data_IF_750165591688
#
_entry.id   IF_750165591688
#
_cell.length_a   1.000
_cell.length_b   1.000
_cell.length_c   1.000
_cell.angle_alpha   90.00
_cell.angle_beta   90.00
_cell.angle_gamma   90.00
#
_symmetry.space_group_name_H-M   'P 1'
#
loop_
_entity.id
_entity.type
_entity.pdbx_description
1 polymer ?
#
# COMPACT_ATOMS: atom_id res chain seq x y z
N UNK A 1 -73.12 -34.65 46.36
CA UNK A 1 -73.97 -35.86 45.57
C UNK A 1 -72.68 -36.86 45.73
N UNK A 2 -73.21 -38.41 46.29
CA UNK A 2 -73.04 -39.15 46.56
C UNK A 2 -71.04 -39.73 46.21
N UNK A 3 -70.91 -40.56 47.63
CA UNK A 3 -69.83 -41.40 47.79
C UNK A 3 -70.58 -42.68 47.29
N UNK A 4 -69.45 -43.67 46.18
CA UNK A 4 -69.16 -45.08 46.36
C UNK A 4 -68.72 -45.66 45.46
N UNK A 5 -67.79 -46.44 45.49
CA UNK A 5 -67.08 -47.65 45.97
C UNK A 5 -66.74 -48.78 44.64
N UNK A 6 -65.87 -49.28 44.38
CA UNK A 6 -66.14 -50.70 43.53
C UNK A 6 -64.08 -50.49 43.30
N UNK A 7 -63.25 -50.73 43.57
CA UNK A 7 -63.06 -52.26 43.55
C UNK A 7 -62.00 -52.97 42.22
N UNK A 8 -61.32 -52.91 42.65
CA UNK A 8 -59.89 -54.41 42.72
C UNK A 8 -60.58 -55.33 41.32
N UNK A 9 -60.01 -55.51 40.29
CA UNK A 9 -59.68 -56.92 39.80
C UNK A 9 -58.23 -57.05 39.23
N UNK A 10 -57.59 -57.71 39.85
CA UNK A 10 -55.78 -58.04 39.47
C UNK A 10 -56.25 -58.75 37.88
N UNK A 11 -55.12 -58.97 36.71
CA UNK A 11 -54.48 -59.73 36.13
C UNK A 11 -53.21 -59.68 35.61
N UNK A 12 -51.91 -60.13 35.62
CA UNK A 12 -50.70 -60.14 35.04
C UNK A 12 -50.86 -60.72 34.05
N UNK A 13 -49.65 -59.38 33.37
CA UNK A 13 -49.14 -60.34 32.09
C UNK A 13 -47.57 -59.53 31.95
N UNK A 14 -46.70 -60.04 32.08
CA UNK A 14 -45.10 -60.04 32.09
C UNK A 14 -44.69 -59.35 30.81
N UNK A 15 -43.82 -58.16 31.19
CA UNK A 15 -42.59 -57.97 30.39
C UNK A 15 -41.16 -56.90 31.35
N UNK A 16 -40.00 -57.65 30.81
CA UNK A 16 -39.01 -57.37 31.55
C UNK A 16 -38.45 -55.68 32.03
N UNK A 17 -38.50 -54.83 32.94
CA UNK A 17 -38.01 -53.65 32.38
C UNK A 17 -36.21 -53.61 33.27
N UNK A 18 -35.31 -53.62 32.04
CA UNK A 18 -34.02 -53.65 32.90
C UNK A 18 -33.74 -52.31 33.86
N UNK A 19 -33.16 -52.81 34.85
CA UNK A 19 -32.69 -51.74 36.01
C UNK A 19 -31.50 -51.33 35.26
N UNK A 20 -31.88 -49.47 35.16
CA UNK A 20 -31.02 -48.68 35.01
C UNK A 20 -30.33 -48.23 36.81
N UNK A 21 -29.68 -48.66 36.79
CA UNK A 21 -28.73 -48.91 38.47
C UNK A 21 -28.39 -47.05 37.77
N UNK A 22 -28.43 -46.02 39.13
CA UNK A 22 -28.55 -44.75 39.45
C UNK A 22 -26.81 -43.96 39.20
N UNK A 23 -26.41 -43.34 37.84
CA UNK A 23 -25.56 -42.55 37.13
C UNK A 23 -25.78 -41.75 38.54
N UNK A 24 -24.18 -41.32 39.13
CA UNK A 24 -24.54 -39.71 39.78
C UNK A 24 -24.56 -38.54 38.85
N UNK A 25 -25.22 -37.54 39.27
CA UNK A 25 -25.14 -36.69 38.94
C UNK A 25 -24.12 -35.35 38.91
N UNK A 26 -23.28 -36.00 38.29
CA UNK A 26 -21.78 -35.07 37.67
C UNK A 26 -22.74 -33.98 37.25
N UNK A 27 -22.62 -33.02 37.71
CA UNK A 27 -22.95 -31.28 37.10
C UNK A 27 -22.10 -31.57 36.36
N UNK A 28 -21.81 -31.64 35.39
CA UNK A 28 -20.99 -31.26 33.96
C UNK A 28 -21.37 -29.60 33.67
N UNK A 29 -20.01 -28.80 34.11
CA UNK A 29 -19.79 -27.64 34.23
C UNK A 29 -19.95 -27.27 32.29
N UNK A 30 -20.84 -26.66 32.22
CA UNK A 30 -20.90 -25.78 30.63
C UNK A 30 -19.81 -25.17 30.01
N UNK A 31 -18.98 -25.39 29.18
CA UNK A 31 -18.66 -24.73 28.37
C UNK A 31 -18.50 -23.70 28.80
N UNK A 32 -17.89 -22.35 28.49
CA UNK A 32 -18.25 -21.28 28.78
C UNK A 32 -18.79 -20.46 27.32
N UNK A 33 -19.48 -19.99 27.16
CA UNK A 33 -20.57 -19.68 25.73
C UNK A 33 -19.17 -18.64 25.21
N UNK A 34 -18.39 -19.25 24.09
CA UNK A 34 -17.50 -18.51 23.15
C UNK A 34 -18.40 -17.14 22.75
N UNK A 35 -18.06 -16.06 23.72
CA UNK A 35 -18.67 -14.72 23.31
C UNK A 35 -18.13 -14.57 21.47
N UNK A 36 -19.29 -13.97 21.04
CA UNK A 36 -19.33 -13.01 19.86
C UNK A 36 -18.30 -12.08 19.60
N UNK A 37 -17.72 -11.80 18.87
CA UNK A 37 -16.42 -10.72 18.51
C UNK A 37 -17.44 -9.59 18.47
N UNK A 38 -16.80 -8.28 20.01
CA UNK A 38 -17.02 -7.18 20.36
C UNK A 38 -16.76 -6.56 18.31
N UNK A 39 -17.99 -6.20 18.18
CA UNK A 39 -18.19 -5.30 17.32
C UNK A 39 -18.29 -3.80 17.22
N UNK A 40 -16.71 -3.34 18.25
CA UNK A 40 -16.64 -2.25 19.02
C UNK A 40 -15.33 -1.78 18.84
N UNK A 41 -14.28 -2.87 19.38
CA UNK A 41 -12.56 -2.53 19.17
C UNK A 41 -11.82 -2.56 18.03
N UNK A 42 -12.07 -0.70 17.68
CA UNK A 42 -11.11 -0.55 16.74
C UNK A 42 -10.07 -0.62 17.46
N UNK A 43 -8.83 -1.37 16.87
CA UNK A 43 -7.42 -1.51 17.96
C UNK A 43 -6.66 -0.44 17.38
N UNK A 44 -6.20 1.01 18.04
CA UNK A 44 -5.49 1.39 18.07
C UNK A 44 -4.01 0.78 18.06
N UNK A 45 -2.94 1.38 18.24
CA UNK A 45 -1.76 0.80 17.69
C UNK A 45 -1.24 1.05 19.31
N UNK A 46 -0.78 -0.10 19.80
CA UNK A 46 0.21 -0.34 20.62
C UNK A 46 1.75 -0.76 20.50
N UNK A 47 1.70 -0.73 18.64
CA UNK A 47 3.02 -0.69 18.36
C UNK A 47 3.61 0.38 18.36
N UNK A 48 4.97 0.63 19.07
CA UNK A 48 5.73 1.26 18.67
C UNK A 48 5.90 1.68 17.74
N UNK A 49 6.03 3.08 17.26
CA UNK A 49 6.41 3.25 16.06
C UNK A 49 7.76 4.01 15.92
N UNK A 50 8.91 3.94 15.19
CA UNK A 50 10.44 4.22 15.41
C UNK A 50 11.02 5.64 15.10
N UNK A 51 11.55 6.36 15.61
CA UNK A 51 11.97 7.53 15.71
C UNK A 51 12.80 8.02 15.75
N UNK A 52 14.11 9.41 15.91
CA UNK A 52 14.91 9.52 15.68
C UNK A 52 15.93 9.75 14.33
N UNK A 53 17.03 9.20 14.18
CA UNK A 53 17.67 8.66 12.79
C UNK A 53 18.15 7.27 12.48
N UNK A 54 17.23 7.18 11.44
CA UNK A 54 17.14 6.09 11.17
C UNK A 54 18.00 5.69 9.74
N UNK A 55 18.67 4.67 9.80
CA UNK A 55 19.08 4.57 8.27
C UNK A 55 18.72 4.44 7.32
N UNK A 56 17.50 4.13 7.04
CA UNK A 56 16.51 3.45 5.80
C UNK A 56 16.82 2.09 5.52
N UNK A 57 16.21 1.30 4.77
CA UNK A 57 17.07 0.02 3.86
C UNK A 57 18.05 0.79 2.88
N UNK A 58 19.27 0.33 3.00
CA UNK A 58 20.45 0.69 2.07
C UNK A 58 19.97 0.51 0.63
N UNK A 59 20.82 0.19 -0.14
CA UNK A 59 20.87 0.42 -1.58
C UNK A 59 21.29 -1.37 -2.48
N UNK A 60 19.72 -1.42 -2.96
CA UNK A 60 20.14 -2.89 -3.69
C UNK A 60 21.38 -2.12 -5.29
N UNK A 61 22.04 -3.31 -5.56
CA UNK A 61 22.60 -2.84 -6.93
C UNK A 61 22.71 -4.13 -7.40
N UNK A 62 22.50 -3.37 -8.90
CA UNK A 62 22.00 -4.11 -10.53
C UNK A 62 23.59 -3.81 -10.99
N UNK A 63 24.39 -5.08 -11.29
CA UNK A 63 25.46 -5.12 -11.91
C UNK A 63 25.38 -5.56 -13.46
N UNK A 64 26.16 -5.06 -14.38
CA UNK A 64 26.43 -5.50 -15.97
C UNK A 64 27.48 -4.91 -16.24
N UNK A 65 28.97 -6.02 -16.13
CA UNK A 65 30.68 -5.68 -16.19
C UNK A 65 30.77 -4.71 -15.11
N UNK A 66 31.22 -3.11 -15.78
CA UNK A 66 31.49 -2.32 -14.74
C UNK A 66 30.76 -1.18 -14.55
N UNK A 67 29.23 -1.55 -14.74
CA UNK A 67 28.10 -0.50 -14.78
C UNK A 67 27.40 -1.15 -13.89
N UNK A 68 26.85 0.15 -12.96
CA UNK A 68 26.09 -0.63 -11.78
C UNK A 68 24.99 0.43 -11.54
N UNK A 69 23.75 -0.20 -11.35
CA UNK A 69 22.48 0.67 -11.28
C UNK A 69 21.89 0.45 -9.72
N UNK A 70 22.24 1.15 -8.94
CA UNK A 70 21.46 1.48 -7.61
C UNK A 70 20.58 1.93 -7.64
N UNK A 71 19.48 0.65 -6.76
CA UNK A 71 17.78 1.27 -6.20
C UNK A 71 17.99 1.78 -5.08
N UNK A 72 17.11 2.98 -4.75
CA UNK A 72 16.76 2.94 -3.55
C UNK A 72 15.20 2.34 -3.35
N UNK A 73 15.05 1.23 -2.70
CA UNK A 73 13.28 0.82 -2.26
C UNK A 73 12.88 1.83 -1.49
N UNK A 74 11.85 2.40 -1.76
CA UNK A 74 10.72 3.72 -1.21
C UNK A 74 9.73 2.90 -0.60
N UNK A 75 9.38 3.64 0.71
CA UNK A 75 7.81 2.82 1.29
C UNK A 75 7.21 3.82 1.61
N UNK A 76 6.23 4.30 1.49
CA UNK A 76 5.02 4.78 2.21
C UNK A 76 3.49 4.47 2.87
N UNK A 77 3.05 4.44 4.12
CA UNK A 77 3.52 5.81 4.41
C UNK A 77 4.85 5.31 5.59
N UNK A 78 5.78 6.49 6.09
CA UNK A 78 6.34 6.30 7.10
C UNK A 78 6.45 6.96 8.37
N UNK A 79 6.97 6.51 9.26
CA UNK A 79 7.04 7.05 10.95
C UNK A 79 7.37 8.37 10.71
N UNK A 80 6.32 9.33 11.08
CA UNK A 80 6.10 11.03 11.33
C UNK A 80 7.69 11.26 12.07
N UNK A 81 7.61 11.07 12.76
CA UNK A 81 9.17 11.90 14.02
C UNK A 81 10.30 10.92 13.55
N UNK A 82 10.23 10.42 12.29
CA UNK A 82 11.82 9.62 11.87
C UNK A 82 12.92 10.83 11.28
N UNK A 83 14.11 10.46 11.23
CA UNK A 83 15.08 11.35 10.05
C UNK A 83 15.53 10.58 9.56
N UNK A 84 15.43 10.81 8.26
CA UNK A 84 16.43 8.95 7.46
C UNK A 84 17.53 9.97 7.18
N UNK A 85 18.90 8.58 7.41
CA UNK A 85 20.11 8.86 7.45
C UNK A 85 20.06 8.54 5.87
N UNK A 86 20.97 9.69 5.19
CA UNK A 86 21.07 9.85 3.84
C UNK A 86 22.42 9.73 3.02
N UNK A 87 23.21 9.50 4.02
CA UNK A 87 24.79 9.77 3.73
C UNK A 87 25.06 8.45 2.72
N UNK A 88 24.56 7.56 2.72
CA UNK A 88 25.24 6.32 1.82
C UNK A 88 24.31 6.90 -0.17
N UNK A 89 23.18 7.63 -0.02
CA UNK A 89 22.15 7.52 -1.04
C UNK A 89 23.02 9.07 -1.46
N UNK A 90 23.75 10.19 -0.89
CA UNK A 90 24.19 11.11 -1.05
C UNK A 90 25.51 10.95 -1.74
N UNK A 91 26.67 9.95 -1.28
CA UNK A 91 27.63 9.66 -2.20
C UNK A 91 27.64 8.56 -3.15
N UNK A 92 26.21 7.87 -3.74
CA UNK A 92 25.81 7.35 -4.99
C UNK A 92 25.34 8.07 -5.56
N UNK A 93 24.52 9.73 -5.45
CA UNK A 93 24.23 10.95 -5.50
C UNK A 93 24.99 11.77 -6.52
N UNK A 94 26.39 11.68 -5.64
CA UNK A 94 27.65 12.34 -6.21
C UNK A 94 28.19 11.97 -7.54
N UNK A 95 27.98 10.53 -7.64
CA UNK A 95 28.91 10.02 -9.04
C UNK A 95 28.16 9.52 -9.92
N UNK A 96 26.73 9.51 -9.46
CA UNK A 96 25.69 9.15 -10.74
C UNK A 96 25.89 9.95 -11.73
N UNK A 97 26.23 9.21 -13.38
CA UNK A 97 25.78 9.77 -14.27
C UNK A 97 24.22 10.14 -14.57
N UNK A 98 23.34 9.44 -14.05
CA UNK A 98 21.72 9.55 -14.19
C UNK A 98 21.40 9.48 -12.84
N UNK A 99 19.98 10.14 -12.46
CA UNK A 99 19.55 9.56 -11.94
C UNK A 99 17.70 9.40 -12.36
N UNK A 100 17.10 8.00 -12.23
CA UNK A 100 15.94 7.57 -12.89
C UNK A 100 15.08 8.08 -11.48
N UNK A 101 13.67 8.28 -12.58
CA UNK A 101 12.27 8.49 -11.75
C UNK A 101 11.92 7.24 -11.45
N UNK A 102 10.86 7.34 -10.40
CA UNK A 102 9.95 6.17 -10.22
C UNK A 102 9.00 5.52 -11.76
N UNK A 103 9.06 4.73 -11.99
CA UNK A 103 7.96 4.28 -12.51
C UNK A 103 6.19 4.45 -12.15
N UNK A 104 5.61 5.23 -13.43
CA UNK A 104 4.43 5.80 -13.43
C UNK A 104 3.72 6.57 -15.15
N UNK A 105 3.01 7.11 -14.58
CA UNK A 105 2.06 7.82 -15.39
C UNK A 105 1.62 9.35 -14.90
N UNK A 106 2.07 10.34 -15.75
CA UNK A 106 2.07 11.63 -15.85
C UNK A 106 1.07 12.26 -16.98
N UNK A 107 -0.17 12.81 -16.14
CA UNK A 107 -1.35 13.32 -17.31
C UNK A 107 -0.52 14.63 -17.58
N UNK A 108 -0.02 14.55 -18.99
CA UNK A 108 0.36 15.61 -19.87
C UNK A 108 -1.17 16.62 -20.50
N UNK A 109 -1.01 17.77 -19.96
CA UNK A 109 -2.66 18.47 -20.65
C UNK A 109 -1.81 19.63 -20.99
N UNK A 110 -2.12 20.33 -22.43
CA UNK A 110 -1.33 21.77 -23.08
C UNK A 110 -1.88 22.69 -22.02
N UNK A 111 -1.82 22.22 -20.79
CA UNK A 111 -2.72 23.35 -20.05
C UNK A 111 -1.60 23.76 -19.01
N UNK A 112 -1.08 25.25 -19.16
CA UNK A 112 -0.01 25.80 -18.15
C UNK A 112 -0.76 26.18 -16.57
N UNK A 113 0.31 26.70 -15.72
CA UNK A 113 -0.33 26.46 -14.34
C UNK A 113 -1.65 27.77 -14.17
N UNK A 114 -1.32 28.56 -14.80
CA UNK A 114 -2.41 29.72 -14.56
C UNK A 114 -4.02 28.91 -15.16
N UNK A 115 -3.58 28.34 -16.01
CA UNK A 115 -5.16 27.67 -16.74
C UNK A 115 -5.53 26.29 -15.83
N UNK A 116 -4.15 25.60 -14.88
CA UNK A 116 -4.94 24.76 -14.51
C UNK A 116 -5.57 25.07 -13.33
N UNK A 117 -4.97 26.33 -12.77
CA UNK A 117 -6.08 26.52 -11.69
C UNK A 117 -7.40 27.38 -12.17
N UNK A 118 -7.94 27.49 -12.82
CA UNK A 118 -8.91 27.71 -13.32
C UNK A 118 -9.79 26.34 -13.58
N UNK A 119 -9.23 25.32 -13.32
CA UNK A 119 -10.12 23.86 -13.17
C UNK A 119 -10.02 23.43 -11.53
N UNK A 120 -9.65 24.02 -10.57
CA UNK A 120 -9.40 24.21 -9.55
C UNK A 120 -10.54 23.99 -9.09
N UNK A 121 -11.85 25.02 -9.34
CA UNK A 121 -13.32 24.98 -9.07
C UNK A 121 -14.09 23.91 -9.56
N UNK A 122 -14.00 23.32 -10.99
CA UNK A 122 -14.25 21.67 -11.58
C UNK A 122 -14.00 20.39 -11.12
N UNK A 123 -12.44 20.62 -10.57
CA UNK A 123 -11.96 19.10 -9.51
C UNK A 123 -12.96 19.54 -8.17
N UNK A 124 -13.10 20.36 -7.92
CA UNK A 124 -13.63 20.30 -6.73
C UNK A 124 -14.98 19.71 -6.77
N UNK A 125 -15.34 20.10 -8.05
CA UNK A 125 -17.01 19.94 -7.84
C UNK A 125 -17.26 18.08 -8.39
N UNK A 126 -16.08 18.10 -9.32
CA UNK A 126 -16.24 16.34 -9.45
C UNK A 126 -15.50 15.58 -8.70
N UNK A 127 -15.07 15.75 -7.49
CA UNK A 127 -14.60 15.09 -6.30
C UNK A 127 -15.73 14.81 -5.50
N UNK A 128 -16.90 15.32 -5.64
CA UNK A 128 -18.06 15.31 -5.03
C UNK A 128 -18.89 14.07 -5.39
N UNK A 129 -20.18 13.42 -5.11
CA UNK A 129 -21.29 12.85 -5.70
C UNK A 129 -21.63 13.58 -6.83
N UNK A 130 -22.36 12.42 -7.59
CA UNK A 130 -23.26 13.22 -8.93
C UNK A 130 -24.71 14.26 -7.77
N UNK A 131 -25.40 14.97 -8.08
CA UNK A 131 -26.38 15.37 -8.14
C UNK A 131 -26.54 15.68 -6.58
N UNK A 132 -25.08 15.80 -5.77
CA UNK A 132 -25.27 16.26 -4.27
C UNK A 132 -25.47 15.22 -3.27
N UNK A 133 -25.51 13.90 -3.51
CA UNK A 133 -25.76 12.47 -2.95
C UNK A 133 -24.93 12.48 -1.91
N UNK A 134 -25.60 11.96 -0.59
CA UNK A 134 -23.98 11.66 0.71
C UNK A 134 -23.90 10.41 0.52
N UNK A 135 -22.95 9.99 1.42
CA UNK A 135 -22.43 9.44 1.70
C UNK A 135 -23.64 7.88 2.10
N UNK A 136 -24.03 8.63 3.23
CA UNK A 136 -25.73 7.71 3.84
C UNK A 136 -26.60 7.28 2.49
N UNK A 137 -26.83 8.24 1.85
CA UNK A 137 -27.60 7.40 0.46
C UNK A 137 -27.12 6.91 -0.48
N UNK A 138 -25.77 6.56 -0.31
CA UNK A 138 -24.92 5.92 -0.95
C UNK A 138 -24.45 4.63 -0.99
N UNK A 139 -24.34 4.19 0.76
CA UNK A 139 -23.31 2.96 1.20
C UNK A 139 -24.58 2.12 1.84
N UNK A 140 -23.99 0.92 1.74
CA UNK A 140 -25.28 -0.19 2.22
C UNK A 140 -25.04 0.33 4.16
N UNK A 141 -26.05 0.37 4.59
CA UNK A 141 -26.47 0.65 5.96
C UNK A 141 -25.62 -0.06 7.09
N UNK A 142 -24.82 -0.61 7.49
CA UNK A 142 -23.73 -1.17 8.00
C UNK A 142 -22.15 -0.41 7.84
N UNK A 143 -21.85 -0.66 6.72
CA UNK A 143 -20.86 0.27 6.16
C UNK A 143 -21.24 1.46 6.27
N UNK A 144 -21.83 2.54 5.92
CA UNK A 144 -22.02 3.73 7.11
C UNK A 144 -22.07 3.89 8.34
N UNK A 145 -22.40 2.69 8.48
CA UNK A 145 -22.44 2.94 10.64
C UNK A 145 -21.03 3.09 10.51
N UNK A 146 -19.83 2.25 9.98
CA UNK A 146 -18.95 1.52 10.63
C UNK A 146 -17.47 2.99 9.72
N UNK A 147 -18.18 3.34 8.36
CA UNK A 147 -17.87 4.82 8.57
C UNK A 147 -17.71 6.05 9.57
N UNK A 148 -19.10 6.00 9.63
CA UNK A 148 -19.34 7.00 10.60
C UNK A 148 -18.64 7.37 11.66
N UNK A 149 -18.52 5.95 12.51
CA UNK A 149 -17.85 5.81 14.23
C UNK A 149 -16.23 6.40 13.51
N UNK A 150 -15.73 5.91 12.23
CA UNK A 150 -14.29 6.07 11.86
C UNK A 150 -14.10 7.53 11.72
N UNK A 151 -14.91 8.24 10.90
CA UNK A 151 -15.18 9.29 10.41
C UNK A 151 -14.98 10.61 11.95
N UNK A 152 -16.19 9.44 13.18
CA UNK A 152 -15.74 11.02 14.06
C UNK A 152 -14.59 11.06 15.15
N UNK A 153 -14.06 9.78 14.81
CA UNK A 153 -12.44 9.69 15.50
C UNK A 153 -11.25 10.11 15.09
N UNK A 154 -11.29 10.26 13.53
CA UNK A 154 -10.24 10.55 13.29
C UNK A 154 -10.69 12.24 12.42
N UNK A 155 -11.79 12.33 11.55
CA UNK A 155 -12.23 13.68 11.22
C UNK A 155 -13.19 14.32 11.72
N UNK A 156 -13.40 14.06 12.82
CA UNK A 156 -14.37 14.88 14.01
C UNK A 156 -15.92 14.98 13.04
N UNK A 157 -16.21 16.64 12.92
CA UNK A 157 -17.22 16.64 12.80
C UNK A 157 -17.49 17.42 11.10
N UNK A 158 -16.79 16.76 10.17
CA UNK A 158 -16.35 17.78 8.70
C UNK A 158 -17.69 16.84 7.91
N UNK A 159 -18.49 17.71 7.57
CA UNK A 159 -19.85 17.63 6.86
C UNK A 159 -19.07 17.43 5.40
N UNK A 160 -18.51 18.66 4.99
CA UNK A 160 -17.97 18.41 3.65
C UNK A 160 -17.97 16.80 3.02
N UNK A 161 -17.26 15.77 3.83
CA UNK A 161 -16.35 14.88 3.59
C UNK A 161 -17.50 14.02 3.20
N UNK A 162 -18.86 14.01 3.40
CA UNK A 162 -20.26 13.22 3.48
C UNK A 162 -20.46 13.54 1.72
N UNK A 163 -19.91 14.89 1.13
CA UNK A 163 -20.62 14.85 -0.53
C UNK A 163 -19.77 14.41 -1.35
N UNK A 164 -18.40 13.82 -0.42
CA UNK A 164 -17.18 13.28 -1.57
C UNK A 164 -17.94 12.21 -1.92
N UNK A 165 -16.63 11.60 -3.36
CA UNK A 165 -17.29 10.05 -3.64
C UNK A 165 -16.77 9.14 -2.16
N UNK A 166 -16.93 7.95 -2.20
CA UNK A 166 -16.52 6.96 -1.35
C UNK A 166 -14.98 6.64 -0.93
N UNK A 167 -14.46 6.32 -2.65
CA UNK A 167 -12.80 6.46 -2.60
C UNK A 167 -12.16 7.69 -2.02
N UNK A 168 -12.59 8.75 -2.61
CA UNK A 168 -12.28 10.28 -2.09
C UNK A 168 -12.13 10.08 -0.54
N UNK A 169 -13.30 9.82 -0.25
CA UNK A 169 -13.78 10.26 1.29
C UNK A 169 -12.97 9.51 2.13
N UNK A 170 -12.66 7.69 1.98
CA UNK A 170 -12.18 7.01 2.78
C UNK A 170 -10.44 6.86 2.13
N UNK A 171 -9.89 7.63 1.47
CA UNK A 171 -8.55 7.77 1.22
C UNK A 171 -7.91 9.19 2.19
N UNK A 172 -9.09 10.03 2.27
CA UNK A 172 -9.05 10.82 3.38
C UNK A 172 -9.21 10.60 5.05
N UNK A 173 -10.07 9.77 4.80
CA UNK A 173 -10.36 9.34 6.04
C UNK A 173 -8.76 8.68 6.70
N UNK A 174 -8.32 7.39 5.66
CA UNK A 174 -7.12 6.64 5.97
C UNK A 174 -6.23 7.84 6.32
N UNK A 175 -5.78 8.89 5.60
CA UNK A 175 -4.95 9.60 5.70
C UNK A 175 -4.95 10.61 7.23
N UNK A 176 -6.11 10.32 7.76
CA UNK A 176 -6.07 11.25 9.12
C UNK A 176 -6.08 10.24 9.88
N UNK A 177 -6.30 8.75 9.71
CA UNK A 177 -5.96 7.82 10.76
C UNK A 177 -4.60 7.46 10.86
N UNK A 178 -3.76 7.84 9.74
CA UNK A 178 -2.36 7.46 9.59
C UNK A 178 -1.54 8.60 10.66
N UNK A 179 -1.80 9.26 9.88
CA UNK A 179 -1.68 10.79 11.06
C UNK A 179 -1.85 11.04 12.33
N UNK A 180 -2.97 10.63 13.00
CA UNK A 180 -3.22 10.43 14.06
C UNK A 180 -2.84 8.93 15.05
N UNK A 181 -1.57 8.14 14.14
CA UNK A 181 -1.16 7.11 14.13
C UNK A 181 0.42 7.10 14.65
N UNK A 182 1.07 8.15 14.42
CA UNK A 182 2.27 8.65 14.16
C UNK A 182 2.92 8.07 12.83
N UNK A 183 1.92 8.31 11.78
CA UNK A 183 2.81 7.64 10.40
C UNK A 183 2.17 8.97 9.17
N UNK A 184 3.06 9.22 8.36
CA UNK A 184 2.57 10.17 7.41
C UNK A 184 2.99 9.56 5.96
N UNK A 185 2.62 9.96 4.84
CA UNK A 185 2.89 9.61 3.15
C UNK A 185 3.89 10.61 3.10
N UNK A 186 5.05 10.37 2.00
CA UNK A 186 5.90 10.80 1.25
C UNK A 186 6.42 11.84 2.10
N UNK A 187 7.37 12.51 1.27
CA UNK A 187 8.57 13.95 2.02
C UNK A 187 9.82 13.34 3.11
N UNK A 188 10.01 11.80 2.78
CA UNK A 188 11.45 11.64 3.70
C UNK A 188 12.61 11.52 2.37
N UNK A 189 12.24 10.99 1.44
CA UNK A 189 13.03 10.82 0.42
C UNK A 189 13.58 12.10 -0.47
N UNK A 190 12.38 12.38 -1.10
CA UNK A 190 12.45 13.82 -2.04
C UNK A 190 13.03 15.01 -1.99
N UNK A 191 13.05 15.44 -0.91
CA UNK A 191 14.15 16.29 -0.59
C UNK A 191 15.69 16.16 -0.71
N UNK A 192 15.86 14.74 -0.46
CA UNK A 192 16.97 14.66 -0.13
C UNK A 192 17.31 14.26 -2.23
N UNK A 193 16.61 13.94 -2.85
CA UNK A 193 16.81 13.71 -4.02
C UNK A 193 16.97 14.80 -4.81
N UNK A 194 16.35 15.72 -4.58
CA UNK A 194 16.32 17.45 -5.12
C UNK A 194 17.12 18.40 -4.95
N UNK A 195 17.97 18.34 -3.63
CA UNK A 195 19.21 18.78 -2.97
C UNK A 195 20.26 18.20 -3.74
N UNK A 196 20.23 16.94 -3.99
CA UNK A 196 21.29 15.90 -4.53
C UNK A 196 21.45 16.18 -6.06
N UNK A 197 20.15 16.86 -6.53
CA UNK A 197 20.25 16.84 -7.90
C UNK A 197 20.93 18.13 -8.29
N UNK A 198 19.57 18.88 -7.76
CA UNK A 198 20.40 20.29 -7.26
C UNK A 198 21.93 21.11 -7.21
N UNK A 199 22.63 20.82 -6.63
CA UNK A 199 23.76 20.77 -6.11
C UNK A 199 24.53 20.45 -7.37
N UNK A 200 24.35 19.50 -8.41
CA UNK A 200 25.11 18.84 -9.73
C UNK A 200 24.42 19.24 -11.11
N UNK A 201 23.56 20.29 -10.58
CA UNK A 201 22.96 21.25 -11.63
C UNK A 201 21.89 19.72 -12.59
N UNK A 202 21.80 18.37 -12.10
CA UNK A 202 21.41 17.77 -12.97
C UNK A 202 19.51 17.43 -12.52
N UNK A 203 19.04 17.19 -14.22
CA UNK A 203 17.56 16.61 -13.79
C UNK A 203 16.98 15.15 -13.63
N UNK A 204 15.75 14.61 -13.08
CA UNK A 204 15.65 13.65 -12.93
C UNK A 204 14.90 13.50 -14.19
N UNK A 205 15.63 11.91 -14.92
CA UNK A 205 14.93 11.55 -15.54
C UNK A 205 13.84 10.98 -15.40
N UNK A 206 12.55 11.57 -16.35
CA UNK A 206 11.35 10.96 -16.59
C UNK A 206 11.41 9.32 -17.08
N UNK A 207 10.66 8.55 -16.07
CA UNK A 207 10.26 7.37 -16.47
C UNK A 207 8.88 6.76 -16.50
N UNK A 208 8.26 8.01 -16.81
CA UNK A 208 6.45 7.98 -16.29
C UNK A 208 6.43 8.32 -17.59
N UNK A 209 4.87 7.20 -17.86
CA UNK A 209 4.55 7.75 -19.66
C UNK A 209 3.90 8.96 -19.19
N UNK A 210 3.74 9.33 -20.55
CA UNK A 210 2.67 10.39 -20.63
C UNK A 210 1.59 9.96 -21.18
N UNK A 211 0.43 10.21 -20.33
CA UNK A 211 -1.12 10.17 -20.60
C UNK A 211 -1.53 11.60 -21.31
N UNK A 212 -1.68 12.06 -22.35
CA UNK A 212 -2.53 13.03 -22.79
C UNK A 212 -3.79 13.23 -22.59
N UNK A 213 -4.41 14.41 -22.44
CA UNK A 213 -5.73 14.53 -22.31
C UNK A 213 -6.08 15.76 -22.94
N UNK A 214 -7.04 15.43 -24.39
CA UNK A 214 -7.56 16.25 -25.02
C UNK A 214 -8.23 17.36 -24.55
N UNK A 215 -8.86 17.13 -24.00
CA UNK A 215 -9.76 17.84 -23.13
C UNK A 215 -10.06 17.66 -21.91
N UNK A 216 -9.48 18.12 -20.87
CA UNK A 216 -9.12 17.74 -19.35
C UNK A 216 -10.55 18.54 -18.63
N UNK A 217 -11.27 19.55 -19.23
CA UNK A 217 -12.37 20.09 -18.88
C UNK A 217 -13.57 19.17 -19.09
N UNK A 218 -13.20 18.75 -20.52
CA UNK A 218 -14.51 17.24 -20.40
C UNK A 218 -14.37 16.14 -19.80
N UNK A 219 -13.50 15.98 -19.75
CA UNK A 219 -12.60 14.56 -18.94
C UNK A 219 -13.03 15.00 -17.57
N UNK A 220 -13.00 16.22 -16.58
CA UNK A 220 -13.96 16.39 -15.47
C UNK A 220 -15.08 16.43 -15.47
N UNK A 221 -15.94 17.12 -16.50
CA UNK A 221 -17.23 17.08 -16.37
C UNK A 221 -17.85 15.92 -16.67
N UNK A 222 -17.06 14.41 -17.66
CA UNK A 222 -17.74 13.55 -17.66
C UNK A 222 -17.40 12.83 -16.64
N UNK A 223 -16.08 12.97 -15.82
CA UNK A 223 -16.23 11.84 -14.64
C UNK A 223 -16.89 12.60 -13.20
N UNK A 224 -17.32 13.99 -13.26
CA UNK A 224 -18.55 14.55 -12.39
C UNK A 224 -19.91 13.62 -13.25
N UNK A 225 -20.16 13.37 -14.03
CA UNK A 225 -21.51 12.17 -14.44
C UNK A 225 -21.61 11.03 -14.18
N UNK A 226 -20.26 10.63 -13.94
CA UNK A 226 -19.99 9.05 -13.56
C UNK A 226 -20.93 9.05 -11.46
N UNK A 227 -21.81 7.77 -11.94
CA UNK A 227 -22.06 7.57 -10.57
C UNK A 227 -20.88 6.78 -10.10
N UNK A 228 -21.84 6.47 -8.69
CA UNK A 228 -20.68 5.61 -7.73
C UNK A 228 -20.84 3.96 -8.10
N UNK A 229 -20.24 3.28 -8.24
CA UNK A 229 -19.97 1.69 -8.64
C UNK A 229 -20.06 1.02 -7.54
N UNK A 230 -20.39 -0.43 -7.97
CA UNK A 230 -19.61 -1.21 -6.54
C UNK A 230 -18.74 -2.00 -6.45
N UNK A 231 -17.75 -1.52 -7.41
CA UNK A 231 -16.39 -1.29 -7.45
C UNK A 231 -15.88 -0.22 -5.92
N UNK A 232 -16.31 1.16 -6.32
CA UNK A 232 -15.72 1.88 -5.17
C UNK A 232 -16.69 1.63 -3.88
N UNK A 233 -17.76 1.07 -3.62
CA UNK A 233 -18.54 0.51 -2.55
C UNK A 233 -17.36 -0.64 -1.95
N UNK A 234 -16.86 -1.54 -2.76
CA UNK A 234 -16.49 -2.76 -2.27
C UNK A 234 -14.43 -2.28 -1.62
N UNK A 235 -14.22 -0.97 -2.47
CA UNK A 235 -12.65 -0.28 -2.01
C UNK A 235 -13.06 0.45 -0.78
N UNK A 236 -14.00 0.72 -0.55
CA UNK A 236 -14.38 1.65 0.39
C UNK A 236 -14.61 0.93 1.82
N UNK A 237 -15.40 -0.06 1.49
CA UNK A 237 -15.15 -1.13 2.50
C UNK A 237 -13.73 -2.12 3.32
N UNK A 238 -13.13 -2.23 1.65
CA UNK A 238 -11.35 -3.13 2.12
C UNK A 238 -10.36 -1.65 2.96
N UNK A 239 -10.68 -0.57 2.71
CA UNK A 239 -10.36 0.93 2.99
C UNK A 239 -10.53 0.56 4.74
N UNK A 240 -11.56 0.75 4.91
CA UNK A 240 -12.19 0.64 6.48
C UNK A 240 -11.37 -0.89 7.08
N UNK A 241 -11.87 -1.82 6.36
CA UNK A 241 -11.40 -3.17 7.33
C UNK A 241 -9.51 -2.14 7.46
N UNK A 242 -8.82 -1.71 6.88
CA UNK A 242 -7.72 -1.00 6.73
C UNK A 242 -7.23 -0.75 8.13
N UNK A 243 -8.53 0.67 8.11
CA UNK A 243 -8.44 1.49 9.14
C UNK A 243 -8.73 0.74 10.77
N UNK A 244 -9.49 -0.06 10.33
CA UNK A 244 -10.03 -0.64 11.79
C UNK A 244 -8.84 -1.81 12.54
N UNK A 245 -8.08 -2.48 11.57
CA UNK A 245 -7.53 -3.61 11.78
C UNK A 245 -6.47 -3.69 11.30
N UNK A 246 -5.74 -2.59 10.23
CA UNK A 246 -4.59 -2.99 9.82
C UNK A 246 -3.80 -2.23 9.66
N UNK A 247 -4.20 -0.88 10.44
CA UNK A 247 -3.12 0.34 10.81
C UNK A 247 -1.40 -0.22 11.54
N UNK A 248 -1.81 -1.52 12.36
CA UNK A 248 -0.22 -2.03 12.83
C UNK A 248 0.31 -2.85 12.07
N UNK A 249 -0.29 -3.24 11.35
CA UNK A 249 0.96 -3.99 9.74
C UNK A 249 1.21 -2.53 9.03
N UNK A 250 0.77 -1.93 8.83
CA UNK A 250 1.00 -0.96 7.78
C UNK A 250 2.10 -0.01 8.49
N UNK A 251 2.02 0.20 10.09
CA UNK A 251 3.26 0.73 10.72
C UNK A 251 4.33 -0.27 10.96
N UNK A 252 4.34 -1.83 11.31
CA UNK A 252 5.12 -2.74 11.49
C UNK A 252 6.13 -2.39 9.88
N UNK A 253 5.39 -2.44 9.02
CA UNK A 253 6.32 -2.32 7.60
C UNK A 253 6.99 -0.72 7.59
N UNK A 254 6.33 -0.19 7.78
CA UNK A 254 7.11 1.22 8.06
C UNK A 254 8.31 1.76 8.54
N UNK A 255 8.15 0.61 9.93
CA UNK A 255 8.95 0.51 11.15
C UNK A 255 10.14 -0.38 10.29
N UNK A 256 9.96 -1.46 9.83
CA UNK A 256 10.71 -2.21 8.98
C UNK A 256 11.40 -1.42 8.00
N UNK A 257 11.40 -0.41 7.21
CA UNK A 257 12.00 0.28 6.40
C UNK A 257 12.84 1.19 6.96
N UNK A 258 12.20 2.32 8.01
CA UNK A 258 13.26 2.52 8.89
C UNK A 258 14.36 1.79 9.48
N UNK A 259 13.82 1.00 9.61
CA UNK A 259 15.29 0.41 10.42
C UNK A 259 16.04 -0.51 9.37
N UNK A 260 15.56 -0.47 7.92
CA UNK A 260 16.51 -1.32 6.83
C UNK A 260 16.18 -3.10 7.39
N UNK A 261 14.90 -3.64 8.13
CA UNK A 261 14.59 -4.89 8.45
C UNK A 261 14.14 -5.36 7.15
N UNK A 262 14.73 -6.02 5.93
CA UNK A 262 14.76 -6.37 4.78
C UNK A 262 13.79 -7.69 4.44
N UNK A 263 13.66 -8.51 6.10
CA UNK A 263 13.17 -9.61 5.81
C UNK A 263 11.53 -9.40 6.08
N UNK A 264 11.22 -8.84 6.58
CA UNK A 264 9.71 -8.09 7.14
C UNK A 264 9.37 -7.48 5.40
N UNK A 265 10.49 -6.75 5.25
CA UNK A 265 9.79 -5.68 3.76
C UNK A 265 9.87 -6.98 2.50
N UNK A 266 10.68 -8.13 2.24
CA UNK A 266 10.14 -9.43 1.76
C UNK A 266 9.15 -10.05 2.13
N UNK A 267 8.53 -10.08 3.06
CA UNK A 267 8.18 -11.27 3.92
C UNK A 267 6.27 -10.16 3.51
N UNK A 268 6.74 -9.08 3.22
CA UNK A 268 5.09 -8.32 3.29
C UNK A 268 5.43 -7.74 1.97
N UNK A 269 5.97 -8.24 1.10
CA UNK A 269 5.80 -7.77 -0.45
C UNK A 269 4.41 -7.77 -1.65
N UNK A 270 3.61 -6.98 -1.56
CA UNK A 270 2.51 -6.40 -2.04
C UNK A 270 1.68 -5.70 -1.41
N UNK A 271 1.78 -6.30 -0.56
CA UNK A 271 0.84 -5.70 0.46
C UNK A 271 -0.05 -4.10 0.45
N UNK A 272 1.26 -3.17 0.11
CA UNK A 272 1.06 -1.86 0.33
C UNK A 272 0.23 -1.40 -1.50
N UNK A 273 0.07 -2.50 -2.16
CA UNK A 273 0.26 -2.17 -3.99
C UNK A 273 -0.76 -2.64 -3.84
N UNK A 274 -1.77 -3.71 -3.04
CA UNK A 274 -3.60 -3.42 -2.21
C UNK A 274 -4.04 -1.93 -2.19
N UNK A 275 -3.52 -1.68 -1.42
CA UNK A 275 -4.26 -0.15 -0.70
C UNK A 275 -4.14 0.83 -1.92
N UNK A 276 -3.10 0.48 -2.62
CA UNK A 276 -2.41 1.82 -3.32
C UNK A 276 -3.77 1.20 -4.78
N UNK A 277 -3.72 0.23 -5.07
CA UNK A 277 -4.69 -0.55 -6.59
C UNK A 277 -6.41 -0.05 -6.04
N UNK A 278 -6.38 -0.34 -4.62
CA UNK A 278 -8.23 -0.23 -4.49
C UNK A 278 -8.09 1.73 -4.44
N UNK A 279 -7.12 2.30 -3.87
CA UNK A 279 -6.84 4.05 -3.93
C UNK A 279 -6.88 4.33 -5.51
N UNK A 280 -6.44 3.63 -6.31
CA UNK A 280 -6.69 4.33 -7.44
C UNK A 280 -7.67 3.82 -8.82
N UNK A 281 -8.38 2.99 -7.83
CA UNK A 281 -9.47 2.43 -8.40
C UNK A 281 -10.54 3.24 -8.89
N UNK A 282 -10.68 4.91 -8.40
CA UNK A 282 -11.22 5.95 -9.56
C UNK A 282 -10.58 6.53 -10.48
N UNK A 283 -9.77 6.06 -10.78
CA UNK A 283 -9.22 6.26 -12.23
C UNK A 283 -9.34 5.18 -13.58
N UNK A 284 -9.93 4.32 -12.82
CA UNK A 284 -10.45 2.68 -13.35
C UNK A 284 -11.94 3.10 -14.28
N UNK A 285 -12.25 4.74 -14.28
CA UNK A 285 -13.24 4.79 -15.04
C UNK A 285 -13.47 4.40 -16.41
N UNK A 286 -14.64 4.47 -16.80
CA UNK A 286 -15.13 4.01 -17.99
C UNK A 286 -14.56 4.76 -18.90
N UNK A 287 -14.41 6.47 -18.85
CA UNK A 287 -13.45 7.63 -19.37
C UNK A 287 -11.89 6.94 -19.32
N UNK A 288 -11.73 6.27 -18.66
CA UNK A 288 -9.88 6.00 -18.91
C UNK A 288 -9.93 4.57 -19.39
N UNK A 289 -11.05 3.79 -19.43
CA UNK A 289 -10.56 2.99 -20.65
C UNK A 289 -10.69 3.07 -22.20
N UNK A 290 -12.14 3.60 -21.98
CA UNK A 290 -12.00 4.19 -24.07
C UNK A 290 -11.17 5.56 -24.39
N UNK A 291 -10.04 5.50 -23.24
CA UNK A 291 -8.89 6.33 -23.81
C UNK A 291 -7.30 5.62 -23.57
N UNK A 292 -7.52 4.10 -24.00
CA UNK A 292 -7.11 2.86 -23.88
C UNK A 292 -5.67 3.51 -22.66
N UNK A 293 -6.42 3.34 -21.59
CA UNK A 293 -5.61 3.17 -20.93
C UNK A 293 -5.61 1.50 -19.67
N UNK A 294 -6.00 0.70 -20.45
CA UNK A 294 -5.82 -0.89 -20.00
C UNK A 294 -4.85 -1.84 -19.89
N UNK A 295 -3.89 -1.45 -20.72
CA UNK A 295 -2.44 -1.82 -21.07
C UNK A 295 -1.30 -0.74 -19.60
N UNK A 296 -1.81 -0.09 -19.49
CA UNK A 296 -0.72 0.93 -18.78
C UNK A 296 0.07 0.51 -18.12
N UNK A 297 0.00 -0.64 -17.36
CA UNK A 297 0.90 -1.05 -16.14
C UNK A 297 1.79 -1.37 -16.69
N UNK A 298 1.85 -2.35 -17.94
CA UNK A 298 2.67 -3.27 -18.85
C UNK A 298 3.43 -2.09 -19.27
N UNK A 299 3.00 -1.28 -19.75
CA UNK A 299 4.00 -0.34 -21.44
C UNK A 299 4.83 0.33 -19.76
N UNK A 300 4.38 0.93 -18.65
CA UNK A 300 4.97 1.69 -17.81
C UNK A 300 6.08 0.87 -17.18
N UNK A 301 5.81 -0.26 -17.15
CA UNK A 301 7.02 -1.07 -16.60
C UNK A 301 7.67 -1.77 -17.92
N UNK A 302 7.15 -1.42 -18.87
CA UNK A 302 8.37 -2.21 -20.04
C UNK A 302 9.25 -0.69 -20.69
N UNK A 303 8.76 0.70 -19.91
CA UNK A 303 9.42 2.13 -20.36
C UNK A 303 10.64 1.93 -19.68
N UNK A 304 10.22 1.89 -18.10
CA UNK A 304 11.12 2.05 -17.12
C UNK A 304 12.03 1.00 -17.58
N UNK A 305 11.83 -0.21 -17.66
CA UNK A 305 12.96 -1.21 -17.89
C UNK A 305 14.02 -0.84 -18.89
N UNK A 306 13.70 -0.36 -19.89
CA UNK A 306 14.01 0.30 -21.04
C UNK A 306 15.12 1.08 -20.94
N UNK A 307 14.63 2.60 -19.68
CA UNK A 307 15.43 3.75 -19.69
C UNK A 307 16.48 3.03 -18.43
N UNK A 308 16.33 1.67 -17.45
CA UNK A 308 17.55 0.67 -16.64
C UNK A 308 17.87 0.09 -17.59
N UNK A 309 17.63 -0.52 -18.80
CA UNK A 309 18.83 -0.69 -19.68
C UNK A 309 19.90 0.06 -20.01
N UNK A 310 19.36 1.19 -20.80
CA UNK A 310 20.27 2.65 -20.94
C UNK A 310 20.96 3.02 -20.12
N UNK A 311 20.38 2.96 -18.91
CA UNK A 311 21.50 3.70 -18.05
C UNK A 311 22.69 2.34 -17.31
N UNK A 312 22.34 1.24 -17.68
CA UNK A 312 23.51 0.30 -17.32
C UNK A 312 24.26 0.45 -18.66
N UNK A 313 23.55 1.01 -19.79
CA UNK A 313 24.78 0.92 -20.76
C UNK A 313 25.80 1.85 -20.89
N UNK A 314 25.13 3.54 -20.60
CA UNK A 314 25.93 4.82 -20.78
C UNK A 314 26.48 5.17 -19.56
N UNK A 315 26.34 4.54 -18.13
CA UNK A 315 26.49 5.46 -17.10
C UNK A 315 27.10 4.18 -16.15
N UNK A 316 28.62 4.44 -15.68
CA UNK A 316 29.30 3.43 -14.64
C UNK A 316 28.32 3.48 -13.35
N UNK A 317 27.96 4.91 -13.10
CA UNK A 317 27.07 4.72 -11.99
C UNK A 317 25.38 5.51 -12.07
N UNK A 318 24.49 4.36 -11.69
CA UNK A 318 23.42 4.82 -12.03
C UNK A 318 22.45 5.18 -11.11
N UNK A 319 21.21 5.44 -10.47
CA UNK A 319 20.71 5.54 -9.81
C UNK A 319 18.98 5.70 -9.81
N UNK A 320 18.55 4.92 -9.18
CA UNK A 320 17.10 5.32 -9.63
C UNK A 320 16.41 4.45 -8.15
N UNK A 321 14.95 4.96 -8.01
CA UNK A 321 13.96 4.94 -6.90
C UNK A 321 12.64 3.95 -7.36
N UNK A 322 12.80 3.13 -6.54
CA UNK A 322 11.18 2.03 -6.62
C UNK A 322 10.53 1.83 -5.45
N UNK A 323 9.00 1.97 -5.46
CA UNK A 323 8.36 1.43 -4.41
C UNK A 323 8.94 0.04 -4.21
N UNK A 324 8.68 -0.75 -2.76
CA UNK A 324 9.26 -1.60 -2.28
C UNK A 324 8.70 -2.51 -2.95
N UNK A 325 7.09 -2.48 -2.94
CA UNK A 325 6.47 -3.45 -3.53
C UNK A 325 6.38 -3.40 -4.85
N UNK A 326 6.94 -2.89 -5.83
CA UNK A 326 7.04 -2.63 -7.31
C UNK A 326 8.50 -3.58 -7.30
N UNK A 327 9.38 -3.43 -6.44
CA UNK A 327 11.01 -3.68 -6.39
C UNK A 327 11.00 -4.75 -5.91
N UNK A 328 10.11 -5.44 -4.99
CA UNK A 328 9.99 -7.02 -4.62
C UNK A 328 9.27 -7.62 -5.48
N UNK A 329 9.02 -9.13 -4.73
CA UNK A 329 8.18 -9.92 -5.11
C UNK A 329 8.57 -11.11 -6.72
N UNK A 330 7.47 -11.68 -7.13
CA UNK A 330 8.20 -12.40 -8.35
C UNK A 330 7.91 -12.52 -9.32
N UNK A 331 7.12 -11.23 -9.27
CA UNK A 331 6.78 -9.82 -10.70
C UNK A 331 7.45 -8.53 -10.63
N UNK A 332 8.28 -8.29 -9.61
CA UNK A 332 8.71 -7.24 -9.60
C UNK A 332 10.18 -6.94 -10.06
N UNK A 333 10.97 -5.70 -9.93
CA UNK A 333 11.41 -4.98 -11.33
C UNK A 333 12.65 -5.82 -10.97
N UNK A 334 13.14 -6.32 -9.59
CA UNK A 334 14.40 -6.71 -9.59
C UNK A 334 14.46 -8.56 -10.46
N UNK A 335 13.19 -9.19 -10.26
CA UNK A 335 13.23 -10.07 -10.65
C UNK A 335 13.11 -9.96 -12.18
N UNK A 336 12.55 -8.75 -12.63
CA UNK A 336 12.56 -8.83 -14.49
C UNK A 336 13.85 -8.17 -14.95
N UNK A 337 15.18 -7.80 -14.21
CA UNK A 337 16.41 -7.08 -14.50
C UNK A 337 17.54 -8.42 -14.11
N UNK A 338 16.96 -9.77 -13.44
CA UNK A 338 17.98 -10.66 -13.06
C UNK A 338 18.43 -11.09 -14.74
N UNK A 339 17.49 -11.45 -15.46
CA UNK A 339 17.76 -12.12 -16.69
C UNK A 339 18.50 -11.50 -17.95
N UNK A 340 18.93 -10.33 -17.72
CA UNK A 340 20.05 -8.82 -18.13
C UNK A 340 21.21 -8.38 -17.76
N UNK A 341 21.63 -9.02 -16.64
CA UNK A 341 22.34 -8.55 -15.70
C UNK A 341 23.21 -9.50 -14.82
N UNK A 342 24.49 -9.19 -14.87
CA UNK A 342 25.59 -10.50 -13.91
C UNK A 342 25.30 -10.40 -12.55
N UNK A 343 24.22 -9.59 -11.97
CA UNK A 343 24.06 -10.06 -10.44
C UNK A 343 22.73 -8.45 -10.16
N UNK A 344 21.97 -9.10 -8.92
CA UNK A 344 21.32 -8.29 -8.28
C UNK A 344 21.37 -8.57 -6.77
N UNK A 345 22.22 -7.89 -6.18
CA UNK A 345 22.45 -7.51 -4.89
C UNK A 345 21.42 -6.63 -4.01
N UNK A 346 20.62 -7.26 -3.13
CA UNK A 346 20.54 -6.71 -1.80
C UNK A 346 21.45 -6.07 -0.78
N UNK A 347 20.32 -5.11 -0.12
CA UNK A 347 21.02 -3.82 0.95
C UNK A 347 22.15 -5.11 2.14
N UNK A 348 21.56 -6.04 1.99
CA UNK A 348 22.27 -7.29 3.01
C UNK A 348 22.89 -7.88 2.70
N UNK A 349 23.47 -7.70 1.04
CA UNK A 349 24.38 -8.93 0.68
C UNK A 349 25.66 -8.39 0.15
N UNK A 350 26.47 -9.10 0.60
CA UNK A 350 28.16 -9.00 0.37
C UNK A 350 28.29 -8.32 -1.32
N UNK A 351 29.09 -7.53 -1.54
CA UNK A 351 29.74 -7.72 -2.49
C UNK A 351 31.25 -8.31 -2.91
N UNK A 352 31.09 -9.69 -3.17
CA UNK A 352 31.72 -10.93 -3.14
C UNK A 352 32.66 -10.58 -4.44
N UNK A 353 32.64 -9.38 -5.78
CA UNK A 353 33.31 -9.38 -6.46
C UNK A 353 34.93 -8.92 -5.92
N UNK A 354 35.47 -10.08 -5.41
CA UNK A 354 37.19 -9.61 -5.67
C UNK A 354 37.86 -8.75 -6.22
N UNK A 355 37.96 -7.75 -5.46
CA UNK A 355 39.25 -6.83 -5.86
C UNK A 355 40.93 -8.25 -5.84
N UNK A 356 40.47 -8.95 -6.77
CA UNK A 356 41.35 -10.08 -6.91
C UNK A 356 42.88 -9.89 -7.64
N UNK A 357 43.55 -9.42 -6.82
CA UNK A 357 44.60 -10.39 -6.89
C UNK A 357 45.72 -9.70 -8.13
N UNK A 358 46.07 -8.35 -8.49
CA UNK A 358 47.56 -8.46 -9.15
C UNK A 358 48.76 -8.94 -8.32
N UNK A 359 48.95 -10.43 -8.85
CA UNK A 359 50.01 -11.12 -8.72
C UNK A 359 51.18 -10.41 -9.22
N UNK A 360 52.42 -9.71 -8.25
CA UNK A 360 53.32 -9.41 -9.45
C UNK A 360 53.96 -10.09 -10.01
N UNK A 361 54.23 -9.92 -11.03
CA UNK A 361 54.72 -10.78 -12.00
C UNK A 361 56.38 -11.11 -11.55
N UNK A 362 56.41 -12.01 -10.81
CA UNK A 362 58.20 -12.60 -10.12
C UNK A 362 58.77 -12.56 -11.90
N UNK A 363 59.89 -11.63 -11.65
CA UNK A 363 60.51 -11.32 -12.75
C UNK A 363 61.62 -12.59 -12.78
N UNK A 364 61.63 -14.05 -13.37
CA UNK A 364 62.99 -14.01 -13.74
C UNK A 364 63.97 -13.16 -14.08
N UNK A 365 65.22 -13.14 -13.71
CA UNK A 365 66.15 -14.51 -13.47
C UNK A 365 67.66 -13.45 -12.95
N UNK A 366 68.87 -14.42 -13.34
CA UNK A 366 68.57 -15.40 -13.88
C UNK A 366 69.82 -16.68 -12.86
#
# INVERSE_FOLDING_TARGET
MARQLVMMCLLLATAPVISMAGARDDAAALPPAVAAPDVGDVRDMETVVVTGVQPGPGLWRVRRGTHTLYILGTQSPLPKAMTWRSDEVREVLAEAGVVLGPPGVTVGSDIGILRGLTMLPAAMRASRNPDGATLDALLPADLYQRWSTLKARYLGRDRGIERKRPAIAVYELYRAALDANGLREGRVITPVLDEALKARDMALTPTTLEVKIDDPRQALADFRKEGTKPEDVACMRHMLDVIERGLPQVAARANAWAVGDLDVLRATAGQGARVQACLSSFLQTETARKRGLDDLEMQVRAHWLAAADEALTRHRVSFATLSVDDLLGTAGYLAALRPRVDAVLAPDEADDVDDGNVTPADSEMP
#
